data_IF_006157480793
#
_entry.id   IF_006157480793
#
_cell.length_a   1.000
_cell.length_b   1.000
_cell.length_c   1.000
_cell.angle_alpha   90.00
_cell.angle_beta   90.00
_cell.angle_gamma   90.00
#
_symmetry.space_group_name_H-M   'P 1'
#
loop_
_entity.id
_entity.type
_entity.pdbx_description
1 polymer ?
#
# COMPACT_ATOMS: atom_id res chain seq x y z
N UNK A 1 1.81 -3.48 7.12
CA UNK A 1 1.31 -2.90 5.74
C UNK A 1 -0.01 -3.49 5.16
N UNK A 2 -0.16 -4.82 5.00
CA UNK A 2 -1.15 -5.46 4.78
C UNK A 2 -2.81 -5.43 5.30
N UNK A 3 -2.74 -4.63 6.62
CA UNK A 3 -3.90 -4.39 7.72
C UNK A 3 -4.37 -2.65 7.18
N UNK A 4 -3.55 -2.09 7.51
CA UNK A 4 -3.65 -0.58 6.80
C UNK A 4 -4.05 -0.34 4.90
N UNK A 5 -4.05 -1.67 4.61
CA UNK A 5 -3.65 -1.48 2.97
C UNK A 5 -5.66 -1.57 2.43
N UNK A 6 -6.11 -2.79 3.53
CA UNK A 6 -7.53 -3.48 3.73
C UNK A 6 -7.94 -2.00 4.31
N UNK A 7 -7.69 -1.12 5.05
CA UNK A 7 -8.36 -0.59 5.85
C UNK A 7 -8.60 0.82 4.74
N UNK A 8 -7.60 1.00 3.68
CA UNK A 8 -7.60 1.93 2.70
C UNK A 8 -8.68 1.53 1.45
N UNK A 9 -8.98 0.29 1.54
CA UNK A 9 -9.44 -0.65 -0.21
C UNK A 9 -11.23 -0.39 0.79
N UNK A 10 -10.85 -0.75 2.05
CA UNK A 10 -12.54 -0.68 2.67
C UNK A 10 -13.07 0.74 2.72
N UNK A 11 -12.52 1.30 3.16
CA UNK A 11 -12.72 3.48 3.12
C UNK A 11 -12.84 3.47 1.97
N UNK A 12 -12.29 3.43 0.46
CA UNK A 12 -12.52 3.74 -0.71
C UNK A 12 -14.05 3.15 -1.04
N UNK A 13 -14.32 1.44 -1.07
CA UNK A 13 -15.38 1.13 -1.21
C UNK A 13 -16.70 1.58 -0.80
N UNK A 14 -16.28 2.28 0.60
CA UNK A 14 -17.89 2.55 1.69
C UNK A 14 -18.21 4.02 0.91
N UNK A 15 -16.74 4.55 0.35
CA UNK A 15 -17.13 5.60 -0.48
C UNK A 15 -17.85 5.87 -1.62
N UNK A 16 -17.09 4.62 -2.28
CA UNK A 16 -17.92 4.82 -3.54
C UNK A 16 -19.27 4.38 -3.75
N UNK A 17 -19.77 2.81 -2.43
CA UNK A 17 -21.31 2.77 -2.40
C UNK A 17 -22.37 4.32 -2.19
N UNK A 18 -21.36 5.02 -0.82
CA UNK A 18 -22.24 6.23 -0.61
C UNK A 18 -22.40 7.26 -1.89
N UNK A 19 -21.56 7.61 -2.06
CA UNK A 19 -21.51 8.42 -3.16
C UNK A 19 -21.54 8.35 -4.95
N UNK A 20 -21.51 7.06 -4.52
CA UNK A 20 -21.00 6.69 -6.38
C UNK A 20 -20.39 7.02 -7.33
N UNK A 21 -19.16 7.96 -6.70
CA UNK A 21 -18.09 8.42 -7.18
C UNK A 21 -17.02 7.46 -7.54
N UNK A 22 -16.40 7.61 -8.35
CA UNK A 22 -14.81 6.73 -8.72
C UNK A 22 -13.99 7.74 -7.53
N UNK A 23 -13.16 6.95 -6.81
CA UNK A 23 -11.81 6.64 -5.64
C UNK A 23 -11.22 6.82 -6.17
N UNK A 24 -9.32 7.37 -5.81
CA UNK A 24 -8.20 7.48 -6.33
C UNK A 24 -8.08 5.53 -6.41
N UNK A 25 -6.98 5.66 -7.38
CA UNK A 25 -6.29 4.34 -8.06
C UNK A 25 -5.26 3.92 -7.17
N UNK A 26 -5.15 3.11 -6.31
CA UNK A 26 -3.90 2.47 -5.85
C UNK A 26 -2.93 1.84 -6.38
N UNK A 27 -1.69 2.30 -6.51
CA UNK A 27 -0.44 2.05 -6.77
C UNK A 27 0.16 1.68 -5.70
N UNK A 28 0.79 0.76 -5.19
CA UNK A 28 1.06 -0.19 -4.40
C UNK A 28 2.61 -0.37 -4.55
N UNK A 29 3.71 -0.02 -3.80
CA UNK A 29 4.92 -0.01 -3.89
C UNK A 29 5.80 -0.36 -2.70
N UNK A 30 6.76 -0.89 -2.79
CA UNK A 30 8.24 -1.16 -2.03
C UNK A 30 7.56 -2.49 -1.29
N UNK A 31 6.94 -3.44 -1.79
CA UNK A 31 7.23 -4.68 -1.20
C UNK A 31 8.55 -5.32 -0.77
N UNK A 32 8.02 -5.84 0.35
CA UNK A 32 9.31 -6.57 0.36
C UNK A 32 9.85 -7.73 0.25
N UNK A 33 8.46 -8.78 0.04
CA UNK A 33 9.37 -10.05 -0.89
C UNK A 33 7.94 -10.23 -1.65
N UNK A 34 7.85 -11.25 -1.97
CA UNK A 34 7.21 -11.71 -3.59
C UNK A 34 5.90 -12.24 -3.10
N UNK A 35 6.03 -12.83 -1.82
CA UNK A 35 4.29 -13.30 -1.29
C UNK A 35 3.34 -11.80 -0.99
N UNK A 36 4.50 -10.77 -0.25
CA UNK A 36 3.64 -9.46 -0.36
C UNK A 36 2.71 -8.82 -1.75
N UNK A 37 3.85 -9.09 -2.78
CA UNK A 37 3.27 -8.61 -3.93
C UNK A 37 1.93 -9.60 -4.45
N UNK A 38 2.03 -10.79 -4.36
CA UNK A 38 1.01 -11.83 -4.71
C UNK A 38 -0.55 -11.38 -3.63
N UNK A 39 -0.13 -11.26 -2.48
CA UNK A 39 -0.97 -10.88 -1.77
C UNK A 39 -1.59 -9.71 -1.89
N UNK A 40 -1.03 -8.59 -2.26
CA UNK A 40 -1.28 -7.21 -2.26
C UNK A 40 -2.40 -7.69 -4.21
N UNK A 41 -2.30 -8.29 -4.77
CA UNK A 41 -2.81 -8.68 -6.16
C UNK A 41 -3.61 -9.41 -5.85
N UNK A 42 -3.78 -10.20 -4.71
CA UNK A 42 -4.89 -11.11 -4.07
C UNK A 42 -6.52 -10.29 -3.57
N UNK A 43 -5.74 -9.43 -2.71
CA UNK A 43 -6.65 -7.84 -2.43
C UNK A 43 -7.11 -6.88 -3.56
N UNK A 44 -6.72 -7.05 -4.46
CA UNK A 44 -7.00 -6.88 -5.94
C UNK A 44 -6.75 -5.14 -6.53
N UNK A 45 -5.25 -5.01 -5.55
CA UNK A 45 -4.74 -3.34 -6.31
C UNK A 45 -4.74 -3.25 -7.86
N UNK A 46 -5.27 -2.36 -7.72
CA UNK A 46 -4.92 -1.85 -9.24
C UNK A 46 -3.68 -1.88 -10.17
N UNK A 47 -2.96 -1.38 -9.16
CA UNK A 47 -1.09 -1.37 -9.91
C UNK A 47 -0.12 -1.63 -8.58
N UNK A 48 0.77 -2.24 -8.71
CA UNK A 48 1.78 -2.68 -8.28
C UNK A 48 2.99 -2.19 -9.22
N UNK A 49 4.32 -1.43 -7.93
CA UNK A 49 5.19 -1.36 -8.30
C UNK A 49 6.53 -2.50 -7.95
N UNK A 50 6.93 -3.63 -9.00
CA UNK A 50 7.70 -4.78 -8.46
C UNK A 50 8.93 -4.13 -8.54
N UNK A 51 9.86 -4.29 -7.34
CA UNK A 51 11.41 -4.42 -7.61
C UNK A 51 11.82 -5.56 -8.62
N UNK A 52 13.19 -4.81 -9.26
CA UNK A 52 13.69 -6.14 -10.47
C UNK A 52 13.87 -7.67 -9.61
N UNK A 53 14.38 -7.46 -8.51
CA UNK A 53 14.60 -8.78 -8.08
C UNK A 53 13.33 -9.30 -7.99
N UNK A 54 12.18 -9.08 -6.98
CA UNK A 54 10.88 -9.63 -7.16
C UNK A 54 10.31 -9.62 -8.33
N UNK A 55 10.57 -9.34 -9.66
CA UNK A 55 10.24 -9.78 -10.56
C UNK A 55 11.16 -10.50 -11.48
N UNK A 56 11.99 -10.92 -11.23
CA UNK A 56 13.01 -12.02 -11.43
C UNK A 56 12.66 -13.34 -10.82
N UNK A 57 12.22 -12.79 -9.70
CA UNK A 57 11.65 -14.17 -8.55
C UNK A 57 10.23 -14.91 -9.42
N UNK A 58 9.79 -13.96 -9.65
CA UNK A 58 8.13 -14.23 -9.84
C UNK A 58 9.02 -14.90 -11.22
N UNK A 59 9.28 -14.88 -11.97
CA UNK A 59 9.32 -15.10 -13.52
C UNK A 59 10.22 -16.60 -13.66
N UNK A 60 11.05 -16.42 -12.55
CA UNK A 60 11.90 -17.73 -12.40
C UNK A 60 10.78 -18.79 -11.47
N UNK A 61 9.97 -18.25 -10.89
CA UNK A 61 9.21 -19.35 -10.08
C UNK A 61 8.53 -20.15 -10.89
N UNK A 62 8.65 -21.40 -10.33
CA UNK A 62 7.44 -22.50 -11.11
C UNK A 62 6.14 -22.54 -10.80
N UNK A 63 5.21 -22.53 -11.49
CA UNK A 63 3.72 -22.56 -10.92
C UNK A 63 3.31 -24.35 -10.77
N UNK A 64 3.96 -24.75 -9.97
CA UNK A 64 3.47 -26.13 -9.33
C UNK A 64 2.37 -25.81 -8.61
N UNK A 65 2.46 -27.57 -7.64
CA UNK A 65 1.41 -27.75 -6.84
C UNK A 65 1.98 -26.86 -5.27
N UNK A 66 2.88 -26.82 -5.66
CA UNK A 66 3.59 -26.27 -4.27
C UNK A 66 3.30 -24.70 -4.19
N UNK A 67 3.44 -24.29 -5.34
CA UNK A 67 3.47 -22.61 -5.55
C UNK A 67 1.91 -22.54 -5.44
N UNK A 68 0.76 -23.31 -5.91
CA UNK A 68 -0.86 -22.84 -5.64
C UNK A 68 -1.51 -23.65 -4.19
N UNK A 69 -0.51 -24.39 -3.30
CA UNK A 69 -0.51 -24.85 -1.81
C UNK A 69 -0.13 -23.57 -1.30
N UNK A 70 0.52 -22.96 -1.65
CA UNK A 70 1.16 -21.74 -0.92
C UNK A 70 0.05 -20.73 -0.98
N UNK A 71 0.09 -20.34 -2.74
CA UNK A 71 -0.66 -19.31 -2.76
C UNK A 71 -2.30 -19.89 -3.31
N UNK A 72 -3.02 -19.96 -2.57
CA UNK A 72 -4.15 -20.83 -3.25
C UNK A 72 -5.40 -19.30 -4.32
N UNK A 73 -4.71 -18.16 -4.24
CA UNK A 73 -5.54 -17.75 -5.27
C UNK A 73 -4.75 -17.30 -6.41
N UNK A 74 -3.62 -18.07 -6.71
CA UNK A 74 -3.16 -18.46 -7.85
C UNK A 74 -4.23 -19.34 -9.15
N UNK A 75 -4.86 -20.33 -8.34
CA UNK A 75 -5.59 -21.58 -8.57
C UNK A 75 -6.98 -21.21 -9.77
N UNK A 76 -7.23 -19.56 -9.04
CA UNK A 76 -8.09 -19.05 -9.97
C UNK A 76 -7.97 -17.15 -9.54
N UNK A 77 -7.23 -16.95 -10.28
CA UNK A 77 -6.89 -15.29 -10.10
C UNK A 77 -8.15 -14.90 -10.19
N UNK A 78 -8.28 -13.42 -9.32
CA UNK A 78 -9.55 -12.58 -9.86
C UNK A 78 -9.92 -12.29 -11.22
N UNK A 79 -10.62 -12.19 -11.70
CA UNK A 79 -10.93 -11.46 -13.78
C UNK A 79 -10.20 -10.22 -13.07
N UNK A 80 -9.68 -9.25 -14.26
CA UNK A 80 -9.24 -7.93 -14.48
C UNK A 80 -10.60 -7.17 -14.15
N UNK A 81 -10.38 -6.43 -13.06
CA UNK A 81 -11.43 -5.89 -12.58
C UNK A 81 -12.62 -4.89 -13.73
N UNK A 82 -13.79 -4.65 -13.67
CA UNK A 82 -13.72 -3.48 -14.41
C UNK A 82 -14.33 -2.34 -13.56
N UNK A 83 -14.75 -1.07 -14.33
CA UNK A 83 -15.32 -0.14 -14.32
C UNK A 83 -16.85 -0.49 -13.82
N UNK A 84 -17.10 0.37 -12.50
CA UNK A 84 -16.40 0.41 -11.55
C UNK A 84 -15.75 -0.01 -10.86
N UNK A 85 -14.80 0.69 -10.42
CA UNK A 85 -13.26 -0.90 -9.71
C UNK A 85 -13.93 -1.30 -8.52
N UNK A 86 -14.70 0.02 -7.51
CA UNK A 86 -15.05 -0.43 -6.07
C UNK A 86 -16.34 -0.39 -6.11
N UNK A 87 -17.63 -0.83 -7.32
CA UNK A 87 -18.35 -1.04 -7.08
C UNK A 87 -18.73 -2.68 -6.32
N UNK A 88 -17.73 -3.78 -6.48
CA UNK A 88 -17.98 -4.66 -5.65
C UNK A 88 -16.70 -5.30 -5.38
N UNK A 89 -15.71 -4.37 -5.23
CA UNK A 89 -14.37 -4.55 -4.02
C UNK A 89 -15.05 -5.41 -2.82
N UNK A 90 -14.38 -6.40 -2.41
CA UNK A 90 -14.67 -7.31 -1.02
C UNK A 90 -13.35 -7.60 -0.91
N UNK A 91 -13.11 -7.62 0.61
CA UNK A 91 -11.09 -8.07 1.39
C UNK A 91 -12.19 -9.50 1.14
N UNK A 92 -11.02 -10.64 0.74
CA UNK A 92 -11.19 -11.89 0.85
C UNK A 92 -10.89 -12.59 1.98
N UNK A 93 -11.97 -13.41 2.34
CA UNK A 93 -12.27 -14.24 3.30
C UNK A 93 -10.57 -14.43 4.04
N UNK A 94 -9.73 -15.10 3.40
CA UNK A 94 -8.32 -15.32 4.68
C UNK A 94 -7.86 -14.19 4.91
N UNK A 95 -8.04 -13.16 4.77
CA UNK A 95 -7.70 -11.76 5.02
C UNK A 95 -8.38 -10.66 5.61
N UNK A 96 -9.91 -11.25 5.95
CA UNK A 96 -10.82 -10.31 7.08
C UNK A 96 -10.42 -10.61 8.24
N UNK A 97 -9.51 -10.94 8.98
CA UNK A 97 -8.90 -10.97 10.19
C UNK A 97 -8.23 -9.51 10.10
N UNK A 98 -7.81 -8.84 9.42
CA UNK A 98 -6.68 -8.18 8.70
C UNK A 98 -7.60 -6.18 9.05
N UNK A 99 -9.27 -6.33 8.74
CA UNK A 99 -9.90 -5.39 8.78
C UNK A 99 -10.29 -4.75 9.93
N UNK A 100 -10.06 -5.37 11.20
CA UNK A 100 -9.89 -5.19 12.36
C UNK A 100 -8.90 -5.21 13.43
N UNK A 101 -7.51 -5.35 12.71
CA UNK A 101 -6.40 -4.98 13.18
C UNK A 101 -5.41 -3.65 12.80
N UNK A 102 -4.15 -3.34 13.57
CA UNK A 102 -3.51 -2.51 12.78
C UNK A 102 -2.38 -2.81 13.85
N UNK A 103 -1.25 -3.94 13.89
CA UNK A 103 -0.07 -4.01 14.57
C UNK A 103 0.84 -3.19 14.70
N UNK A 104 0.79 -2.15 13.64
CA UNK A 104 1.94 -0.66 13.46
C UNK A 104 0.98 0.20 14.33
N UNK A 105 -0.26 0.38 14.72
CA UNK A 105 -1.01 0.98 15.91
C UNK A 105 -0.47 1.78 17.28
N UNK A 106 0.92 0.42 17.77
CA UNK A 106 1.30 0.26 18.90
C UNK A 106 -0.09 -0.62 19.90
N UNK A 107 0.18 -0.52 21.20
CA UNK A 107 -0.63 -0.42 22.26
C UNK A 107 -1.43 -0.71 22.66
N UNK A 108 -1.76 1.23 22.52
CA UNK A 108 -2.89 2.35 22.65
C UNK A 108 -3.91 2.25 21.45
N UNK A 109 -3.76 1.71 20.63
CA UNK A 109 -5.04 1.32 19.30
C UNK A 109 -6.19 1.53 20.14
N UNK A 110 -6.82 2.14 19.63
CA UNK A 110 -8.78 1.92 20.04
C UNK A 110 -9.83 1.60 19.64
N UNK A 111 -8.79 0.57 18.35
CA UNK A 111 -9.56 0.13 17.30
C UNK A 111 -10.53 0.43 16.46
N UNK A 112 -10.67 2.12 16.17
CA UNK A 112 -11.10 2.90 15.36
C UNK A 112 -9.91 3.23 14.05
N UNK A 113 -11.35 3.13 13.56
CA UNK A 113 -10.58 3.48 11.75
C UNK A 113 -10.84 4.92 11.07
N UNK A 114 -10.14 5.29 10.86
CA UNK A 114 -10.27 6.72 9.77
C UNK A 114 -11.86 7.12 9.53
N UNK A 115 -12.16 8.40 10.06
CA UNK A 115 -13.73 9.13 9.63
C UNK A 115 -13.60 9.16 8.23
N UNK A 116 -14.21 8.67 7.33
CA UNK A 116 -13.91 8.81 5.99
C UNK A 116 -14.78 10.26 5.56
N UNK A 117 -15.82 10.57 6.75
CA UNK A 117 -16.04 11.71 6.47
C UNK A 117 -15.35 13.08 6.98
N UNK A 118 -14.43 12.69 7.44
CA UNK A 118 -14.13 13.73 7.85
C UNK A 118 -12.99 14.51 6.83
N UNK A 119 -12.94 16.09 7.07
CA UNK A 119 -12.08 16.39 6.11
C UNK A 119 -10.67 17.03 6.47
N UNK A 120 -9.88 15.77 6.42
CA UNK A 120 -8.59 16.21 6.79
C UNK A 120 -6.97 17.04 6.16
N UNK A 121 -7.83 17.57 5.06
CA UNK A 121 -7.29 18.43 4.70
C UNK A 121 -7.37 19.91 4.91
N UNK A 122 -9.09 20.08 5.71
CA UNK A 122 -9.73 21.31 6.03
C UNK A 122 -8.81 22.12 7.04
N UNK A 123 -8.50 23.48 7.21
CA UNK A 123 -8.00 24.21 8.53
C UNK A 123 -6.21 23.86 8.51
N UNK A 124 -5.42 23.73 7.08
CA UNK A 124 -4.57 23.85 6.31
C UNK A 124 -4.05 21.97 7.06
N UNK A 125 -4.45 21.28 7.20
CA UNK A 125 -4.67 19.78 7.57
C UNK A 125 -4.25 19.78 8.52
N UNK A 126 -5.22 20.37 9.63
CA UNK A 126 -4.69 20.18 10.90
C UNK A 126 -5.31 18.91 11.25
N UNK A 127 -6.37 18.21 11.15
CA UNK A 127 -6.65 16.56 11.23
C UNK A 127 -5.49 15.73 10.81
N UNK A 128 -5.36 16.09 9.93
CA UNK A 128 -4.16 15.00 9.05
C UNK A 128 -2.94 15.21 9.63
N UNK A 129 -2.38 16.31 10.31
CA UNK A 129 -1.47 16.37 11.09
C UNK A 129 -1.47 15.55 12.41
N UNK A 130 -2.41 16.36 13.18
CA UNK A 130 -3.03 15.34 14.03
C UNK A 130 -3.24 13.84 14.39
N UNK A 131 -3.34 12.87 13.26
CA UNK A 131 -3.30 11.75 12.72
C UNK A 131 -2.02 11.28 12.73
N UNK A 132 -0.95 11.66 11.50
CA UNK A 132 0.19 11.57 11.41
C UNK A 132 1.04 11.75 12.53
N UNK A 133 0.84 12.74 13.68
CA UNK A 133 2.05 12.76 14.91
C UNK A 133 1.75 11.44 16.07
N UNK A 134 0.02 10.90 15.54
CA UNK A 134 -0.60 10.51 16.78
C UNK A 134 0.08 8.84 16.60
N UNK A 135 0.78 8.43 15.54
CA UNK A 135 0.80 7.41 14.89
C UNK A 135 2.36 7.21 14.62
N UNK A 136 3.10 6.58 15.61
CA UNK A 136 4.65 6.01 15.83
C UNK A 136 5.41 5.77 14.70
N UNK A 137 4.17 4.90 14.18
CA UNK A 137 4.96 3.91 12.78
C UNK A 137 5.07 5.12 11.64
N UNK A 138 4.59 6.01 11.52
CA UNK A 138 4.33 6.84 10.52
C UNK A 138 5.34 8.06 10.93
N UNK A 139 5.23 8.44 12.11
CA UNK A 139 6.35 9.52 12.55
C UNK A 139 7.65 9.11 12.11
N UNK A 140 8.17 7.65 12.98
CA UNK A 140 9.42 6.85 12.48
C UNK A 140 9.57 6.92 10.64
N UNK A 141 8.63 6.43 10.01
CA UNK A 141 8.73 6.07 8.71
C UNK A 141 9.23 7.46 7.92
N UNK A 142 8.12 8.24 7.96
CA UNK A 142 8.45 9.95 7.48
C UNK A 142 9.66 9.98 7.77
N UNK A 143 10.60 10.05 9.24
CA UNK A 143 11.70 10.46 9.26
C UNK A 143 13.08 9.67 8.48
N UNK A 144 12.68 8.32 8.62
CA UNK A 144 13.56 7.35 7.79
C UNK A 144 13.75 7.76 5.95
N UNK A 145 12.48 7.95 5.86
CA UNK A 145 12.47 8.11 4.05
C UNK A 145 12.92 9.07 3.48
N UNK A 146 12.56 10.47 4.55
CA UNK A 146 13.19 11.59 4.42
C UNK A 146 14.34 11.66 4.45
N UNK A 147 14.94 11.64 5.35
CA UNK A 147 16.25 10.83 5.47
C UNK A 147 17.19 10.19 4.26
N UNK A 148 16.73 9.39 4.04
CA UNK A 148 16.84 8.36 2.79
C UNK A 148 16.96 9.54 1.00
N UNK A 149 15.44 10.12 0.66
CA UNK A 149 15.70 10.62 -0.09
C UNK A 149 16.52 11.68 -0.13
N UNK A 150 16.24 12.78 0.69
CA UNK A 150 17.64 13.80 0.86
C UNK A 150 19.06 13.56 0.30
N UNK A 151 19.46 12.24 1.77
CA UNK A 151 21.20 11.89 1.32
C UNK A 151 21.26 11.12 -0.15
N UNK A 152 20.32 10.61 -1.14
CA UNK A 152 20.08 10.29 -2.57
C UNK A 152 20.33 11.79 -3.17
N UNK A 153 19.35 12.23 -2.98
CA UNK A 153 19.56 14.10 -3.96
C UNK A 153 20.85 14.37 -3.86
N UNK A 154 21.58 14.68 -2.39
CA UNK A 154 22.51 14.92 -2.37
C UNK A 154 23.83 14.39 -3.08
N UNK A 155 24.20 13.16 -2.89
CA UNK A 155 24.87 12.18 -3.43
C UNK A 155 24.72 12.53 -5.04
N UNK A 156 23.45 12.42 -5.83
CA UNK A 156 23.14 12.34 -7.16
C UNK A 156 24.01 13.74 -7.95
N UNK A 157 23.72 15.10 -6.46
CA UNK A 157 23.57 16.44 -7.13
C UNK A 157 25.43 16.08 -6.90
N UNK A 158 26.20 15.94 -6.18
CA UNK A 158 27.44 15.78 -6.27
C UNK A 158 27.98 14.99 -7.37
N UNK A 159 27.36 14.05 -7.65
CA UNK A 159 28.16 13.00 -9.21
C UNK A 159 27.94 13.90 -10.22
N UNK A 160 26.82 14.56 -10.25
CA UNK A 160 26.60 15.56 -11.95
C UNK A 160 27.41 16.47 -11.80
N UNK A 161 27.78 17.53 -10.38
CA UNK A 161 28.47 18.73 -10.50
C UNK A 161 30.11 18.06 -10.67
N UNK A 162 30.65 16.77 -9.85
CA UNK A 162 31.72 16.32 -10.85
C UNK A 162 31.85 15.98 -12.00
N UNK A 163 30.95 15.73 -12.61
CA UNK A 163 30.78 15.40 -13.87
C UNK A 163 31.09 16.60 -14.99
N UNK A 164 30.05 17.80 -14.58
CA UNK A 164 30.27 18.73 -15.37
C UNK A 164 31.56 19.91 -15.04
N UNK A 165 32.02 19.46 -14.11
CA UNK A 165 34.11 20.50 -13.79
C UNK A 165 34.64 19.19 -14.52
N UNK A 166 34.75 18.06 -15.36
CA UNK A 166 35.41 17.84 -16.55
C UNK A 166 35.33 18.34 -17.68
N UNK A 167 34.14 18.89 -18.45
CA UNK A 167 33.88 19.57 -19.47
C UNK A 167 34.63 21.09 -19.38
#
# INVERSE_FOLDING_TARGET
MAPRFIHILEAYTQLYQESGKEQPLIVIASNANVGEVLATAELGCQHITILAHHMKELQETPLDATALKKYPFLVNPPAKKQNPYYANLQTPERLRVHSKSDPMAGPNWDGQLADIHADYLANGGKLLSGAMDADAAVVKKMQDVLGAFNGGDAKAKAAIEAELAKL
#
